data_IF_025059626717
#
_entry.id   IF_025059626717
#
_cell.length_a   1.000
_cell.length_b   1.000
_cell.length_c   1.000
_cell.angle_alpha   90.00
_cell.angle_beta   90.00
_cell.angle_gamma   90.00
#
_symmetry.space_group_name_H-M   'P 1'
#
loop_
_entity.id
_entity.type
_entity.pdbx_description
1 polymer ?
#
# COMPACT_ATOMS: atom_id res chain seq x y z
N UNK A 1 20.98 -33.77 12.73
CA UNK A 1 20.87 -32.50 12.00
C UNK A 1 20.92 -31.66 13.57
N UNK A 2 21.48 -30.42 13.32
CA UNK A 2 21.72 -30.03 14.39
C UNK A 2 20.29 -28.87 14.83
N UNK A 3 20.23 -28.50 16.11
CA UNK A 3 18.97 -27.63 16.29
C UNK A 3 19.58 -26.09 16.00
N UNK A 4 20.73 -26.10 15.64
CA UNK A 4 21.43 -24.74 15.05
C UNK A 4 21.35 -23.95 13.75
N UNK A 5 20.70 -25.20 12.62
CA UNK A 5 20.56 -25.19 11.34
C UNK A 5 18.73 -24.59 11.63
N UNK A 6 17.91 -25.41 12.42
CA UNK A 6 16.41 -25.25 12.71
C UNK A 6 16.36 -23.71 12.90
N UNK A 7 17.34 -23.31 13.63
CA UNK A 7 17.15 -22.07 14.51
C UNK A 7 17.71 -20.93 13.35
N UNK A 8 18.42 -21.00 12.24
CA UNK A 8 18.97 -20.32 11.52
C UNK A 8 17.36 -20.27 10.29
N UNK A 9 17.10 -21.21 9.94
CA UNK A 9 16.00 -21.32 8.85
C UNK A 9 14.64 -20.43 9.41
N UNK A 10 14.50 -20.62 10.70
CA UNK A 10 13.55 -19.96 11.54
C UNK A 10 13.91 -18.63 11.20
N UNK A 11 15.05 -18.04 11.78
CA UNK A 11 15.18 -16.65 11.86
C UNK A 11 15.13 -16.07 10.09
N UNK A 12 15.38 -16.61 9.05
CA UNK A 12 14.89 -16.32 7.65
C UNK A 12 13.85 -16.30 7.04
N UNK A 13 13.06 -17.12 7.74
CA UNK A 13 11.62 -17.20 7.45
C UNK A 13 10.99 -16.48 7.74
N UNK A 14 11.39 -16.10 9.20
CA UNK A 14 10.55 -14.78 9.53
C UNK A 14 10.88 -13.62 8.79
N UNK A 15 11.92 -13.43 8.77
CA UNK A 15 12.28 -12.24 8.19
C UNK A 15 11.99 -12.32 6.56
N UNK A 16 11.85 -12.87 5.77
CA UNK A 16 11.09 -13.16 4.42
C UNK A 16 9.86 -12.86 5.07
N UNK A 17 8.84 -13.32 6.09
CA UNK A 17 7.22 -12.80 5.88
C UNK A 17 7.11 -11.43 6.54
N UNK A 18 7.85 -10.99 7.24
CA UNK A 18 8.08 -9.70 8.04
C UNK A 18 8.28 -8.80 6.56
N UNK A 19 9.16 -8.71 5.68
CA UNK A 19 8.69 -8.24 3.92
C UNK A 19 8.06 -8.65 3.58
N UNK A 20 7.55 -9.74 3.14
CA UNK A 20 6.09 -9.98 2.58
C UNK A 20 5.32 -9.36 2.79
N UNK A 21 4.67 -9.23 4.21
CA UNK A 21 3.89 -8.74 4.90
C UNK A 21 3.90 -6.68 4.84
N UNK A 22 5.02 -6.29 5.01
CA UNK A 22 5.23 -4.76 4.52
C UNK A 22 4.79 -4.63 3.31
N UNK A 23 4.96 -5.64 1.83
CA UNK A 23 4.54 -5.84 0.66
C UNK A 23 3.12 -5.81 0.24
N UNK A 24 2.57 -6.57 1.06
CA UNK A 24 1.33 -6.37 1.07
C UNK A 24 0.34 -5.52 1.73
N UNK A 25 1.07 -5.05 3.31
CA UNK A 25 0.21 -3.81 3.41
C UNK A 25 0.64 -2.88 2.63
N UNK A 26 1.24 -2.46 2.24
CA UNK A 26 1.71 -1.22 0.76
C UNK A 26 0.73 -1.61 -0.30
N UNK A 27 0.56 -2.26 -1.04
CA UNK A 27 -0.11 -2.69 -1.36
C UNK A 27 -1.71 -2.65 -1.84
N UNK A 28 -2.28 -3.31 -0.53
CA UNK A 28 -3.57 -3.15 0.28
C UNK A 28 -4.08 -1.19 0.09
N UNK A 29 -2.68 -0.74 0.93
CA UNK A 29 -2.86 0.55 1.09
C UNK A 29 -3.23 1.76 -0.14
N UNK A 30 -2.04 1.34 -1.39
CA UNK A 30 -2.18 1.51 -2.43
C UNK A 30 -3.40 1.49 -3.12
N UNK A 31 -3.82 0.43 -3.38
CA UNK A 31 -5.25 -0.32 -3.95
C UNK A 31 -6.52 0.46 -3.01
N UNK A 32 -6.53 1.24 -1.97
CA UNK A 32 -7.40 1.64 -1.31
C UNK A 32 -7.11 3.20 -1.73
N UNK A 33 -6.23 3.16 -1.67
CA UNK A 33 -5.76 4.88 -2.33
C UNK A 33 -6.20 5.54 -3.96
N UNK A 34 -6.31 4.10 -4.70
CA UNK A 34 -6.66 4.19 -6.19
C UNK A 34 -8.26 4.08 -5.76
N UNK A 35 -8.80 3.62 -5.30
CA UNK A 35 -10.29 3.51 -5.15
C UNK A 35 -10.83 4.51 -4.65
N UNK A 36 -10.07 5.20 -3.82
CA UNK A 36 -10.75 6.48 -3.32
C UNK A 36 -10.80 7.36 -4.15
N UNK A 37 -9.44 7.88 -4.76
CA UNK A 37 -9.22 8.68 -6.00
C UNK A 37 -10.75 8.30 -7.23
N UNK A 38 -10.90 7.22 -7.66
CA UNK A 38 -11.35 6.93 -8.61
C UNK A 38 -13.10 7.14 -8.55
N UNK A 39 -13.13 7.04 -6.92
CA UNK A 39 -14.67 7.49 -5.94
C UNK A 39 -14.66 8.53 -6.74
N UNK A 40 -13.84 9.73 -6.39
CA UNK A 40 -13.81 11.01 -6.09
C UNK A 40 -14.05 11.83 -7.62
N UNK A 41 -13.70 10.99 -8.98
CA UNK A 41 -13.38 11.40 -9.74
C UNK A 41 -14.42 10.77 -10.73
N UNK A 42 -15.27 9.70 -9.81
CA UNK A 42 -16.19 9.43 -10.32
C UNK A 42 -15.86 8.29 -11.97
N UNK A 43 -14.66 7.69 -11.75
CA UNK A 43 -14.31 6.62 -12.82
C UNK A 43 -14.63 5.01 -12.69
N UNK A 44 -15.13 4.53 -13.55
CA UNK A 44 -15.98 3.35 -13.68
C UNK A 44 -15.27 2.24 -13.37
N UNK A 45 -15.73 0.97 -13.64
CA UNK A 45 -14.82 -0.15 -12.96
C UNK A 45 -14.11 -0.20 -13.54
N UNK A 46 -14.03 -0.30 -14.86
CA UNK A 46 -12.62 -0.46 -15.55
C UNK A 46 -11.21 0.61 -15.42
N UNK A 47 -11.99 1.55 -15.34
CA UNK A 47 -10.83 3.09 -14.96
C UNK A 47 -10.04 2.87 -13.88
N UNK A 48 -11.26 2.32 -12.81
CA UNK A 48 -10.71 2.50 -11.46
C UNK A 48 -9.52 1.23 -11.34
N UNK A 49 -10.13 0.22 -11.99
CA UNK A 49 -9.13 -1.14 -12.05
C UNK A 49 -7.23 -0.59 -12.63
N UNK A 50 -7.46 0.02 -13.57
CA UNK A 50 -6.56 0.87 -14.27
C UNK A 50 -5.93 1.88 -13.72
N UNK A 51 -6.51 2.61 -12.72
CA UNK A 51 -5.43 3.44 -11.68
C UNK A 51 -5.62 3.04 -10.97
N UNK A 52 -6.00 1.91 -9.91
CA UNK A 52 -5.31 1.50 -8.66
C UNK A 52 -3.80 1.08 -8.75
N UNK A 53 -3.71 0.13 -10.51
CA UNK A 53 -2.85 -0.36 -11.35
C UNK A 53 -1.41 0.40 -11.16
N UNK A 54 -2.30 2.18 -11.88
CA UNK A 54 -0.75 2.91 -11.77
C UNK A 54 -0.26 3.45 -10.44
N UNK A 55 -1.12 3.34 -9.65
CA UNK A 55 -0.90 3.89 -7.85
C UNK A 55 0.42 2.75 -7.11
N UNK A 56 -0.40 1.59 -7.66
CA UNK A 56 0.82 0.31 -7.96
C UNK A 56 2.47 0.57 -7.94
N UNK A 57 2.00 1.08 -8.98
CA UNK A 57 3.14 0.75 -10.04
C UNK A 57 4.21 2.02 -9.90
N UNK A 58 3.34 3.33 -9.20
CA UNK A 58 4.33 4.26 -8.99
C UNK A 58 4.59 3.90 -7.85
N UNK A 59 4.35 3.53 -6.86
CA UNK A 59 5.22 2.88 -5.46
C UNK A 59 6.23 2.18 -5.81
N UNK A 60 6.81 1.69 -6.51
CA UNK A 60 8.22 1.51 -7.18
C UNK A 60 9.11 2.26 -7.34
N UNK A 61 8.76 3.71 -7.41
CA UNK A 61 9.53 4.07 -8.54
C UNK A 61 10.77 4.65 -7.27
N UNK A 62 10.09 5.34 -6.16
CA UNK A 62 11.44 5.21 -5.27
C UNK A 62 10.85 4.74 -4.24
N UNK A 63 11.99 4.67 -3.03
CA UNK A 63 12.07 4.14 -1.27
C UNK A 63 10.71 4.97 -1.39
N UNK A 64 9.72 4.79 -0.29
CA UNK A 64 9.10 5.04 1.07
C UNK A 64 7.73 6.05 -0.01
N UNK A 65 7.10 6.77 0.33
CA UNK A 65 5.69 7.29 0.16
C UNK A 65 5.34 8.33 -0.78
N UNK A 66 6.79 9.20 -0.76
CA UNK A 66 6.79 10.21 -2.03
C UNK A 66 5.93 10.36 -3.16
N UNK A 67 6.72 9.05 -4.00
CA UNK A 67 6.05 8.71 -5.20
C UNK A 67 4.61 8.83 -5.38
N UNK A 68 4.02 7.85 -4.43
CA UNK A 68 2.25 8.02 -4.45
C UNK A 68 1.96 8.98 -3.99
N UNK A 69 2.54 9.76 -3.49
CA UNK A 69 1.67 11.17 -2.35
C UNK A 69 1.89 12.05 -3.95
N UNK A 70 2.76 11.83 -4.73
CA UNK A 70 3.28 13.35 -6.00
C UNK A 70 2.11 12.53 -6.72
N UNK A 71 2.02 11.23 -7.24
CA UNK A 71 0.71 10.94 -8.35
C UNK A 71 -0.37 11.64 -7.75
N UNK A 72 -0.72 11.26 -6.32
CA UNK A 72 -2.14 11.64 -5.90
C UNK A 72 -2.55 13.28 -6.27
N UNK A 73 -1.21 13.74 -5.91
CA UNK A 73 -1.22 15.50 -5.59
C UNK A 73 -1.93 15.85 -6.71
N UNK A 74 -1.20 15.21 -8.35
CA UNK A 74 -0.96 15.49 -9.32
C UNK A 74 -2.33 15.56 -10.08
N UNK A 75 -3.34 13.78 -9.17
CA UNK A 75 -4.41 13.32 -9.98
C UNK A 75 -5.53 14.22 -9.43
N UNK A 76 -5.01 14.72 -8.31
CA UNK A 76 -6.30 15.20 -7.94
C UNK A 76 -6.56 16.90 -7.23
N UNK A 77 -5.44 17.83 -8.46
CA UNK A 77 -5.81 19.15 -8.56
C UNK A 77 -6.99 19.47 -8.67
N UNK A 78 -7.21 20.83 -7.41
CA UNK A 78 -8.67 21.39 -7.70
C UNK A 78 -9.65 20.15 -7.43
N UNK A 79 -9.23 18.77 -6.45
CA UNK A 79 -10.40 18.19 -6.10
C UNK A 79 -9.95 17.71 -4.56
N UNK A 80 -8.57 17.70 -4.03
CA UNK A 80 -8.31 17.44 -2.34
C UNK A 80 -6.93 18.21 -2.43
N UNK A 81 -6.52 18.40 -1.46
CA UNK A 81 -5.65 18.81 -0.94
C UNK A 81 -4.63 18.24 -0.51
N UNK A 82 -3.13 18.39 0.03
CA UNK A 82 -2.07 17.79 0.27
C UNK A 82 -2.58 17.33 1.44
N UNK A 83 -2.82 17.86 2.29
CA UNK A 83 -3.77 17.56 3.86
C UNK A 83 -4.27 16.41 3.48
N UNK A 84 -5.29 16.05 3.05
CA UNK A 84 -6.67 15.43 2.61
C UNK A 84 -5.79 14.53 2.24
N UNK A 85 -4.69 14.45 1.16
CA UNK A 85 -3.72 13.13 0.73
C UNK A 85 -3.31 12.56 1.84
N UNK A 86 -2.65 13.41 2.31
CA UNK A 86 -1.73 12.44 3.70
C UNK A 86 -2.59 12.21 4.50
N UNK A 87 -3.93 12.23 5.09
CA UNK A 87 -4.85 11.96 6.05
C UNK A 87 -5.02 10.67 5.21
N UNK A 88 -5.43 10.68 3.94
CA UNK A 88 -6.01 9.35 3.74
C UNK A 88 -4.76 8.48 3.19
N UNK A 89 -4.13 8.78 2.77
CA UNK A 89 -2.64 7.83 2.76
C UNK A 89 -2.28 7.03 4.52
N UNK A 90 -2.86 8.05 5.35
CA UNK A 90 -2.17 7.33 6.60
C UNK A 90 -3.33 6.34 6.65
N UNK A 91 -4.65 6.88 6.82
CA UNK A 91 -5.59 5.96 7.09
C UNK A 91 -6.00 4.53 6.41
N UNK A 92 -5.57 5.07 4.74
CA UNK A 92 -5.88 3.26 4.04
C UNK A 92 -4.22 2.67 4.60
N UNK A 93 -3.31 3.21 4.91
CA UNK A 93 -2.06 2.16 5.95
C UNK A 93 -2.44 1.43 6.85
N UNK A 94 -3.05 2.81 8.17
CA UNK A 94 -3.98 1.59 9.49
C UNK A 94 -4.74 1.01 9.21
N UNK A 95 -5.51 1.02 7.78
CA UNK A 95 -6.69 0.47 7.44
C UNK A 95 -6.24 -1.04 7.17
N UNK A 96 -4.99 -0.94 6.06
CA UNK A 96 -4.27 -2.31 5.98
C UNK A 96 -3.54 -3.03 6.81
N UNK A 97 -2.96 -2.25 7.52
CA UNK A 97 -2.55 -3.16 8.99
C UNK A 97 -2.92 -3.92 9.90
N UNK A 98 -4.40 -3.06 9.84
CA UNK A 98 -5.62 -3.76 10.75
C UNK A 98 -5.84 -5.12 9.97
N UNK A 99 -5.99 -5.04 8.96
CA UNK A 99 -6.55 -6.12 8.31
C UNK A 99 -5.71 -7.05 8.10
N UNK A 100 -4.62 -6.93 8.16
CA UNK A 100 -3.31 -8.03 7.93
C UNK A 100 -2.72 -9.06 9.18
N UNK A 101 -3.10 -7.74 10.29
CA UNK A 101 -3.24 -7.85 11.42
C UNK A 101 -4.45 -9.05 12.20
N UNK A 102 -5.54 -8.79 12.42
CA UNK A 102 -6.71 -9.60 11.89
C UNK A 102 -6.87 -10.44 11.36
N UNK A 103 -6.02 -11.04 10.34
CA UNK A 103 -6.02 -12.14 9.37
C UNK A 103 -4.61 -12.77 9.61
N UNK A 104 -3.56 -12.62 10.71
CA UNK A 104 -2.80 -13.48 11.20
C UNK A 104 -2.81 -13.80 12.21
N UNK A 105 -3.87 -14.15 12.98
CA UNK A 105 -4.11 -14.32 14.21
C UNK A 105 -4.91 -16.00 14.08
#
# INVERSE_FOLDING_TARGET
>A
MSTFDERKDAFENKFAHEQNLTFKIEALRNKMLGAWVAELKGLDEEKTEQYIKEVVKSDFQEAGDEDVFRKLQGDLVGIADDQEIRTKMNECLQSAKDKFSNSGT
#
